data_IF_759616951818
#
_entry.id   IF_759616951818
#
_cell.length_a   1.000
_cell.length_b   1.000
_cell.length_c   1.000
_cell.angle_alpha   90.00
_cell.angle_beta   90.00
_cell.angle_gamma   90.00
#
_symmetry.space_group_name_H-M   'P 1'
#
loop_
_entity.id
_entity.type
_entity.pdbx_description
1 polymer ?
#
# COMPACT_ATOMS: atom_id res chain seq x y z
N UNK A 1 4.07 5.03 2.80
CA UNK A 1 4.96 4.31 2.26
C UNK A 1 6.07 3.64 2.74
N UNK A 2 6.86 4.74 3.61
CA UNK A 2 8.20 4.53 4.20
C UNK A 2 7.34 3.34 5.28
N UNK A 3 6.82 3.48 6.40
CA UNK A 3 6.27 2.06 7.34
C UNK A 3 6.23 1.06 6.82
N UNK A 4 5.29 0.90 5.50
CA UNK A 4 5.23 -0.42 4.11
C UNK A 4 6.89 -0.85 4.24
N UNK A 5 7.37 -0.09 3.65
CA UNK A 5 8.80 -0.41 3.24
C UNK A 5 9.76 -1.08 4.31
N UNK A 6 9.85 -0.27 5.62
CA UNK A 6 10.19 -0.80 6.76
C UNK A 6 10.01 -2.38 7.02
N UNK A 7 8.42 -2.54 7.14
CA UNK A 7 8.06 -4.21 7.51
C UNK A 7 8.30 -4.92 6.44
N UNK A 8 8.32 -4.63 5.17
CA UNK A 8 8.99 -5.80 4.14
C UNK A 8 10.57 -5.97 4.05
N UNK A 9 11.57 -4.55 4.79
CA UNK A 9 12.56 -4.75 5.19
C UNK A 9 13.18 -5.38 6.25
N UNK A 10 12.19 -5.45 7.38
CA UNK A 10 12.37 -6.05 8.45
C UNK A 10 12.25 -7.42 8.36
N UNK A 11 11.13 -8.11 7.70
CA UNK A 11 10.43 -9.51 6.91
C UNK A 11 11.69 -9.86 6.53
N UNK A 12 12.27 -9.79 5.61
CA UNK A 12 13.17 -10.16 4.53
C UNK A 12 14.75 -10.16 5.39
N UNK A 13 14.93 -9.23 6.07
CA UNK A 13 15.89 -9.40 7.23
C UNK A 13 16.02 -10.59 8.19
N UNK A 14 14.92 -10.47 8.89
CA UNK A 14 14.21 -11.67 9.96
C UNK A 14 14.16 -12.94 8.99
N UNK A 15 14.13 -13.53 8.23
CA UNK A 15 14.55 -14.64 7.03
C UNK A 15 15.66 -15.18 6.94
N UNK A 16 16.44 -13.91 6.42
CA UNK A 16 17.86 -13.84 6.23
C UNK A 16 18.48 -14.40 7.36
N UNK A 17 18.13 -13.68 8.44
CA UNK A 17 19.15 -13.98 9.69
C UNK A 17 18.93 -15.80 10.32
N UNK A 18 17.37 -15.80 10.07
CA UNK A 18 16.77 -17.71 10.14
C UNK A 18 17.61 -18.45 9.32
N UNK A 19 18.00 -17.76 8.43
CA UNK A 19 18.59 -18.71 6.86
C UNK A 19 19.86 -19.02 8.31
N UNK A 20 21.11 -17.99 8.74
CA UNK A 20 21.94 -18.05 8.87
C UNK A 20 22.09 -18.21 10.33
N UNK A 21 21.43 -18.27 11.46
CA UNK A 21 21.32 -19.05 12.65
C UNK A 21 20.94 -20.95 12.25
N UNK A 22 19.79 -21.04 11.40
CA UNK A 22 19.97 -22.39 10.88
C UNK A 22 20.89 -22.73 10.25
N UNK A 23 21.63 -22.24 9.30
CA UNK A 23 23.14 -22.81 8.95
C UNK A 23 24.40 -23.10 9.88
N UNK A 24 24.53 -22.09 10.82
CA UNK A 24 25.31 -22.24 12.41
C UNK A 24 24.93 -23.30 12.75
N UNK A 25 23.58 -24.48 12.92
CA UNK A 25 23.42 -25.19 13.45
C UNK A 25 23.79 -27.11 12.90
N UNK A 26 24.12 -26.89 11.50
CA UNK A 26 24.09 -27.97 10.95
C UNK A 26 25.28 -28.33 11.54
N UNK A 27 25.64 -29.78 11.79
CA UNK A 27 26.57 -30.77 12.24
C UNK A 27 27.90 -30.69 11.19
N UNK A 28 28.72 -30.77 11.43
CA UNK A 28 30.10 -30.84 10.64
C UNK A 28 30.44 -32.36 10.20
N UNK A 29 29.20 -33.37 10.88
CA UNK A 29 29.14 -34.75 10.10
C UNK A 29 28.55 -34.69 9.19
N UNK A 30 27.49 -33.83 8.56
CA UNK A 30 26.24 -34.03 7.69
C UNK A 30 26.75 -32.94 6.42
N UNK A 31 26.58 -33.72 5.37
CA UNK A 31 26.67 -32.73 4.08
C UNK A 31 26.29 -31.41 4.05
N UNK A 32 27.75 -30.61 4.14
CA UNK A 32 27.07 -28.89 4.21
C UNK A 32 26.19 -28.61 2.85
N UNK A 33 26.52 -29.60 1.48
CA UNK A 33 25.97 -28.74 0.27
C UNK A 33 24.64 -28.95 0.16
N UNK A 34 24.19 -30.22 0.55
CA UNK A 34 22.98 -30.61 0.40
C UNK A 34 22.10 -29.96 1.71
N UNK A 35 22.45 -30.00 2.80
CA UNK A 35 21.68 -28.76 3.56
C UNK A 35 21.75 -27.33 3.69
N UNK A 36 22.56 -26.61 2.77
CA UNK A 36 22.18 -25.46 2.58
C UNK A 36 21.77 -24.97 1.92
N UNK A 37 21.68 -25.94 0.76
CA UNK A 37 20.78 -26.53 -0.75
C UNK A 37 19.44 -26.01 0.08
N UNK A 38 18.75 -27.23 0.83
CA UNK A 38 17.37 -26.73 1.67
C UNK A 38 16.95 -25.63 2.50
N UNK A 39 17.86 -25.24 3.21
CA UNK A 39 17.93 -24.00 3.92
C UNK A 39 17.97 -22.72 3.21
N UNK A 40 18.40 -22.27 1.50
CA UNK A 40 18.51 -21.55 0.59
C UNK A 40 17.40 -21.96 -0.32
N UNK A 41 16.81 -23.00 -0.33
CA UNK A 41 15.89 -23.33 -1.27
C UNK A 41 13.77 -22.59 -0.69
N UNK A 42 14.04 -23.00 0.84
CA UNK A 42 13.75 -22.06 1.63
C UNK A 42 13.06 -20.73 2.26
N UNK A 43 14.77 -20.61 1.61
CA UNK A 43 14.34 -18.45 1.27
C UNK A 43 13.63 -18.20 0.22
N UNK A 44 12.56 -18.73 0.44
CA UNK A 44 11.37 -17.67 -1.02
C UNK A 44 10.24 -17.12 -0.10
N UNK A 45 9.85 -16.37 -0.18
CA UNK A 45 8.53 -15.76 0.05
C UNK A 45 7.52 -15.82 -1.03
N UNK A 46 6.41 -16.18 -0.38
CA UNK A 46 5.31 -16.52 -1.22
C UNK A 46 4.65 -15.33 -2.00
N UNK A 47 4.48 -15.48 -3.09
CA UNK A 47 3.50 -14.60 -4.51
C UNK A 47 4.90 -13.38 -4.46
N UNK A 48 6.08 -13.44 -4.20
CA UNK A 48 7.65 -12.79 -4.91
C UNK A 48 8.41 -13.78 -5.28
N UNK A 49 7.48 -14.03 -7.19
CA UNK A 49 8.64 -15.01 -7.82
C UNK A 49 10.13 -14.69 -8.11
N UNK A 50 10.58 -13.03 -7.78
CA UNK A 50 11.93 -12.77 -7.79
C UNK A 50 12.65 -13.68 -6.90
N UNK A 51 12.00 -13.25 -5.49
CA UNK A 51 12.99 -13.77 -3.71
C UNK A 51 14.03 -14.94 -4.00
N UNK A 52 15.05 -15.01 -4.06
CA UNK A 52 15.84 -16.36 -3.29
C UNK A 52 17.07 -15.87 -2.67
N UNK A 53 17.40 -16.82 -2.30
CA UNK A 53 19.01 -17.19 -1.16
C UNK A 53 19.71 -17.65 -2.06
N UNK A 54 20.92 -17.32 -1.49
CA UNK A 54 22.41 -17.56 -2.29
C UNK A 54 23.06 -17.34 -0.28
N UNK A 55 24.21 -18.11 -0.69
CA UNK A 55 25.24 -18.12 0.21
C UNK A 55 26.87 -17.27 -0.36
N UNK A 56 27.11 -16.85 0.44
CA UNK A 56 28.67 -16.26 -0.34
C UNK A 56 29.79 -16.53 0.91
N UNK A 57 30.96 -17.06 0.77
CA UNK A 57 32.09 -17.22 1.89
C UNK A 57 32.67 -15.84 1.70
N UNK A 58 33.42 -15.98 2.71
CA UNK A 58 34.08 -14.46 3.58
C UNK A 58 35.46 -13.94 2.52
N UNK A 59 35.31 -14.79 1.62
CA UNK A 59 36.11 -14.56 0.15
C UNK A 59 35.63 -13.46 -0.80
N UNK A 60 34.60 -13.86 -1.02
CA UNK A 60 33.46 -13.35 -1.74
C UNK A 60 33.24 -14.46 -3.02
N UNK A 61 33.72 -15.93 -2.74
CA UNK A 61 33.32 -16.85 -3.67
C UNK A 61 32.03 -17.39 -3.22
N UNK A 62 30.80 -17.53 -4.49
CA UNK A 62 29.38 -18.39 -4.29
C UNK A 62 29.47 -20.14 -3.78
N UNK A 63 29.15 -19.96 -3.06
CA UNK A 63 29.30 -21.03 -2.06
C UNK A 63 27.50 -21.78 -2.50
N UNK A 64 26.57 -21.27 -2.41
CA UNK A 64 25.45 -21.86 -3.53
C UNK A 64 24.60 -20.68 -4.20
N UNK A 65 24.25 -20.68 -5.01
CA UNK A 65 23.54 -20.05 -5.82
C UNK A 65 21.83 -21.07 -6.76
N UNK A 66 20.92 -20.49 -6.96
CA UNK A 66 19.76 -20.90 -7.83
C UNK A 66 20.19 -21.46 -9.26
N UNK A 67 21.06 -20.52 -9.27
CA UNK A 67 21.75 -20.86 -10.88
C UNK A 67 22.78 -21.40 -10.67
N UNK A 68 23.03 -22.87 -10.52
CA UNK A 68 24.26 -23.57 -10.75
C UNK A 68 25.95 -22.83 -11.53
N UNK A 69 25.95 -22.26 -12.38
CA UNK A 69 26.58 -21.57 -13.54
C UNK A 69 27.66 -20.40 -12.33
N UNK A 70 26.74 -19.78 -11.07
CA UNK A 70 27.27 -19.11 -10.59
C UNK A 70 27.89 -19.84 -9.43
N UNK A 71 27.76 -20.89 -8.88
CA UNK A 71 28.53 -21.48 -7.61
C UNK A 71 30.11 -21.52 -8.18
N UNK A 72 30.90 -21.24 -7.00
CA UNK A 72 32.52 -21.29 -7.32
C UNK A 72 32.86 -19.59 -8.01
N UNK A 73 32.14 -18.66 -8.64
CA UNK A 73 32.64 -17.70 -8.97
C UNK A 73 32.49 -16.53 -7.64
N UNK A 74 32.74 -15.59 -8.05
CA UNK A 74 32.90 -14.45 -7.06
C UNK A 74 31.98 -13.45 -7.11
N UNK A 75 31.56 -13.46 -6.01
CA UNK A 75 30.35 -12.54 -6.30
C UNK A 75 30.08 -11.10 -6.90
N UNK A 76 28.71 -11.25 -8.03
CA UNK A 76 29.08 -9.95 -8.86
C UNK A 76 27.71 -8.91 -7.77
N UNK A 77 27.14 -9.12 -6.98
CA UNK A 77 26.36 -7.77 -5.76
C UNK A 77 27.09 -7.17 -5.57
N UNK A 78 27.18 -5.58 -5.98
CA UNK A 78 28.28 -4.80 -5.18
C UNK A 78 28.15 -4.52 -3.23
N UNK A 79 26.29 -4.99 -3.33
CA UNK A 79 26.10 -4.53 -1.73
C UNK A 79 27.03 -5.60 -1.03
N UNK A 80 27.05 -6.82 -1.66
CA UNK A 80 27.60 -7.99 -0.75
C UNK A 80 29.13 -8.12 -0.91
N UNK A 81 29.39 -7.44 -2.36
CA UNK A 81 30.92 -7.33 -2.27
C UNK A 81 31.70 -6.10 -1.06
N UNK A 82 31.22 -5.01 -1.11
CA UNK A 82 31.15 -4.20 0.03
C UNK A 82 31.23 -4.87 1.80
N UNK A 83 30.32 -5.67 1.60
CA UNK A 83 30.20 -7.16 3.06
C UNK A 83 31.60 -7.50 3.15
N UNK A 84 31.59 -8.05 1.82
CA UNK A 84 32.90 -8.95 1.93
C UNK A 84 34.44 -8.05 1.96
N UNK A 85 34.74 -6.87 1.29
CA UNK A 85 35.65 -6.00 1.47
C UNK A 85 35.56 -5.02 3.08
N UNK A 86 34.75 -5.13 4.03
CA UNK A 86 34.54 -5.04 5.21
C UNK A 86 35.00 -6.38 6.17
N UNK A 87 34.56 -7.79 5.77
CA UNK A 87 35.22 -8.90 6.23
C UNK A 87 36.72 -8.96 6.52
N UNK A 88 37.38 -8.87 5.23
CA UNK A 88 38.68 -9.18 4.48
C UNK A 88 39.32 -7.85 5.04
N UNK A 89 38.91 -6.77 5.69
CA UNK A 89 39.71 -5.75 6.75
C UNK A 89 39.26 -5.82 8.15
N UNK A 90 39.26 -7.10 8.42
CA UNK A 90 38.99 -7.23 9.93
C UNK A 90 37.47 -6.29 10.40
N UNK A 91 36.51 -5.91 9.62
CA UNK A 91 35.68 -5.05 10.39
C UNK A 91 34.32 -6.61 10.19
N UNK A 92 33.22 -6.48 11.05
CA UNK A 92 32.33 -7.16 11.00
C UNK A 92 30.94 -6.33 10.75
N UNK A 93 30.34 -6.61 10.15
CA UNK A 93 28.92 -5.39 9.26
C UNK A 93 27.78 -5.94 10.15
N UNK A 94 27.43 -5.10 10.55
CA UNK A 94 25.95 -5.83 11.22
C UNK A 94 25.25 -6.47 10.39
N UNK A 95 24.04 -7.12 10.07
CA UNK A 95 22.75 -7.52 8.96
C UNK A 95 22.03 -6.32 8.95
N UNK A 96 22.11 -6.45 7.68
CA UNK A 96 21.33 -5.37 7.03
C UNK A 96 20.66 -5.19 5.70
N UNK A 97 19.49 -5.07 5.69
CA UNK A 97 18.84 -4.87 4.36
C UNK A 97 19.24 -3.59 3.33
N UNK A 98 20.03 -3.94 2.15
CA UNK A 98 20.08 -2.44 1.10
C UNK A 98 19.10 -2.36 -0.38
N UNK A 99 19.11 -1.45 -0.76
CA UNK A 99 18.11 -1.49 -1.39
C UNK A 99 19.36 -0.85 -2.82
N UNK A 100 19.57 -1.73 -4.10
CA UNK A 100 20.42 -1.71 -4.84
C UNK A 100 19.64 -1.61 -6.30
N UNK A 101 20.43 -0.80 -7.28
CA UNK A 101 19.71 -1.26 -9.06
C UNK A 101 21.03 -2.65 -9.54
N UNK A 102 19.92 -3.67 -10.25
CA UNK A 102 20.53 -4.32 -10.75
C UNK A 102 20.07 -4.87 -12.05
N UNK A 103 20.81 -4.08 -13.33
CA UNK A 103 20.38 -4.56 -14.69
C UNK A 103 18.73 -3.48 -14.67
N UNK A 104 19.09 -2.48 -14.47
CA UNK A 104 17.92 -1.31 -14.26
C UNK A 104 16.54 -1.77 -13.16
N UNK A 105 16.42 -3.08 -12.77
CA UNK A 105 15.45 -3.52 -11.74
C UNK A 105 16.13 -2.74 -10.37
N UNK A 106 15.26 -2.33 -9.66
CA UNK A 106 15.63 -1.58 -8.31
C UNK A 106 14.96 -2.93 -7.34
N UNK A 107 15.95 -3.62 -6.58
CA UNK A 107 16.28 -5.26 -5.39
C UNK A 107 16.59 -4.58 -4.14
N UNK A 108 15.84 -5.13 -3.69
CA UNK A 108 16.91 -5.34 -2.12
C UNK A 108 17.63 -6.87 -2.04
N UNK A 109 18.54 -6.37 -1.35
CA UNK A 109 19.58 -7.37 -0.67
C UNK A 109 19.60 -7.34 0.45
N UNK A 110 18.85 -8.26 1.27
CA UNK A 110 18.97 -8.79 2.73
C UNK A 110 20.67 -9.23 3.37
N UNK A 111 21.05 -9.11 3.48
CA UNK A 111 22.45 -10.12 4.43
C UNK A 111 22.26 -10.08 5.93
N UNK A 112 22.98 -11.32 6.62
CA UNK A 112 23.38 -12.03 7.63
C UNK A 112 24.33 -12.61 7.61
N UNK A 113 25.02 -12.48 8.29
CA UNK A 113 26.48 -12.96 9.11
C UNK A 113 26.23 -14.64 9.68
N UNK A 114 26.57 -15.93 9.30
CA UNK A 114 27.30 -16.81 9.86
C UNK A 114 28.26 -16.83 10.93
N UNK A 115 27.90 -17.49 12.36
CA UNK A 115 29.46 -17.39 12.89
C UNK A 115 30.62 -17.68 12.75
N UNK A 116 30.87 -18.50 11.50
CA UNK A 116 31.83 -18.51 10.45
C UNK A 116 31.82 -17.70 9.83
N UNK A 117 31.30 -16.43 9.65
CA UNK A 117 31.81 -15.05 8.67
C UNK A 117 30.78 -15.51 7.28
N UNK A 118 30.54 -16.61 6.98
CA UNK A 118 29.83 -16.86 5.71
C UNK A 118 28.16 -16.27 5.44
N UNK A 119 28.30 -15.42 4.41
CA UNK A 119 27.19 -14.24 3.90
C UNK A 119 25.92 -15.09 3.65
N UNK A 120 24.93 -15.08 4.09
CA UNK A 120 23.86 -15.56 3.96
C UNK A 120 22.98 -14.35 3.24
N UNK A 121 22.44 -14.55 2.22
CA UNK A 121 21.77 -13.23 1.27
C UNK A 121 20.43 -13.25 0.65
N UNK A 122 19.64 -12.76 1.16
CA UNK A 122 18.17 -12.86 0.20
C UNK A 122 17.95 -11.37 -0.49
N UNK A 123 18.04 -11.88 -1.83
CA UNK A 123 17.41 -11.03 -2.99
C UNK A 123 16.26 -10.83 -3.32
N UNK A 124 15.53 -9.47 -3.67
CA UNK A 124 14.22 -9.96 -3.93
C UNK A 124 13.87 -8.45 -5.13
N UNK A 125 12.86 -8.75 -5.89
CA UNK A 125 12.98 -7.54 -6.46
C UNK A 125 11.50 -6.63 -5.67
N UNK A 126 12.16 -5.13 -5.29
CA UNK A 126 11.31 -4.17 -4.84
C UNK A 126 9.96 -4.13 -5.35
N UNK A 127 9.41 -3.73 -6.70
CA UNK A 127 8.56 -3.74 -7.48
C UNK A 127 7.69 -4.86 -7.18
N UNK A 128 7.85 -6.47 -7.14
CA UNK A 128 7.54 -7.36 -7.15
C UNK A 128 6.56 -7.19 -5.64
N UNK A 129 8.05 -7.15 -4.30
CA UNK A 129 7.28 -7.14 -3.42
C UNK A 129 6.35 -5.60 -3.12
N UNK A 130 6.31 -4.77 -3.58
CA UNK A 130 5.45 -3.40 -3.24
C UNK A 130 3.90 -4.04 -4.49
N UNK A 131 4.01 -4.40 -5.16
CA UNK A 131 3.08 -4.51 -6.03
C UNK A 131 1.23 -5.29 -5.18
N UNK A 132 1.27 -5.77 -4.85
CA UNK A 132 -0.17 -6.19 -3.91
C UNK A 132 -0.20 -4.42 -3.01
N UNK A 133 0.43 -4.24 -2.80
CA UNK A 133 0.30 -2.66 -1.74
C UNK A 133 -0.31 -1.81 -2.53
N UNK A 134 0.39 -1.56 -3.90
CA UNK A 134 -0.02 -0.67 -5.02
C UNK A 134 -0.88 -1.24 -5.30
N UNK A 135 -1.60 -2.10 -5.65
CA UNK A 135 -2.70 -2.26 -5.84
C UNK A 135 -4.41 -1.79 -5.21
N UNK A 136 -3.55 -2.40 -3.67
CA UNK A 136 -4.84 -2.15 -2.31
C UNK A 136 -4.88 -0.41 -2.39
N UNK A 137 -3.90 0.44 -2.51
CA UNK A 137 -3.86 1.75 -2.82
C UNK A 137 -5.02 2.61 -3.90
N UNK A 138 -4.44 1.81 -5.10
CA UNK A 138 -5.14 2.23 -6.09
C UNK A 138 -6.82 1.63 -5.80
N UNK A 139 -7.17 0.72 -5.50
CA UNK A 139 -8.49 0.02 -5.12
C UNK A 139 -9.37 0.91 -4.42
N UNK A 140 -8.36 1.30 -3.32
CA UNK A 140 -8.95 2.10 -2.18
C UNK A 140 -9.57 3.70 -2.87
N UNK A 141 -8.63 4.15 -3.20
CA UNK A 141 -8.43 5.76 -4.20
C UNK A 141 -9.58 5.79 -4.97
N UNK A 142 -9.72 4.62 -6.08
CA UNK A 142 -11.52 4.66 -7.14
C UNK A 142 -12.41 4.50 -5.97
N UNK A 143 -12.58 3.89 -5.12
CA UNK A 143 -13.69 3.50 -3.78
C UNK A 143 -13.80 5.00 -3.62
N UNK A 144 -12.63 5.85 -2.71
CA UNK A 144 -12.85 7.31 -2.48
C UNK A 144 -13.69 7.86 -3.18
N UNK A 145 -12.97 7.86 -4.83
CA UNK A 145 -13.28 8.81 -5.75
C UNK A 145 -14.79 8.29 -5.88
N UNK A 146 -15.55 7.34 -6.05
CA UNK A 146 -16.76 7.03 -6.29
C UNK A 146 -17.95 7.14 -5.02
N UNK A 147 -17.45 6.87 -3.60
CA UNK A 147 -18.04 7.60 -3.23
C UNK A 147 -18.31 8.75 -2.87
N UNK A 148 -17.14 9.62 -2.91
CA UNK A 148 -17.08 11.31 -2.88
C UNK A 148 -18.29 11.77 -4.75
N UNK A 149 -18.15 11.20 -5.33
CA UNK A 149 -19.51 11.56 -6.74
C UNK A 149 -20.94 11.11 -5.96
N UNK A 150 -20.92 9.37 -5.49
CA UNK A 150 -22.43 9.59 -5.06
C UNK A 150 -22.38 10.92 -3.72
N UNK A 151 -21.96 10.58 -2.74
CA UNK A 151 -22.27 12.10 -1.79
C UNK A 151 -22.68 13.51 -2.75
N UNK A 152 -21.97 13.99 -3.76
CA UNK A 152 -21.87 15.12 -4.33
C UNK A 152 -23.27 14.64 -4.89
N UNK A 153 -23.73 14.12 -5.50
CA UNK A 153 -24.98 14.02 -6.44
C UNK A 153 -26.42 13.43 -4.76
N UNK A 154 -26.37 12.96 -4.01
CA UNK A 154 -27.14 12.82 -2.91
C UNK A 154 -27.24 14.51 -2.81
N UNK A 155 -26.34 15.18 -2.08
CA UNK A 155 -26.29 16.84 -1.85
C UNK A 155 -26.95 17.37 -2.71
N UNK A 156 -26.98 17.58 -3.83
CA UNK A 156 -27.68 18.24 -5.11
C UNK A 156 -29.31 17.67 -5.29
N UNK A 157 -29.28 16.32 -4.94
CA UNK A 157 -31.00 15.87 -5.28
C UNK A 157 -31.51 16.74 -3.53
N UNK A 158 -30.86 16.62 -2.32
CA UNK A 158 -31.33 17.16 -1.47
C UNK A 158 -31.71 18.76 -1.49
N UNK A 159 -30.43 19.16 -2.07
CA UNK A 159 -31.10 21.07 -2.59
C UNK A 159 -32.03 21.08 -3.24
N UNK A 160 -31.94 19.92 -4.19
CA UNK A 160 -33.31 21.08 -5.05
C UNK A 160 -34.96 20.23 -4.31
N UNK A 161 -34.74 19.17 -3.87
CA UNK A 161 -35.66 18.74 -3.20
C UNK A 161 -36.39 19.29 -1.75
N UNK A 162 -35.23 19.31 -1.05
CA UNK A 162 -35.85 20.05 0.54
C UNK A 162 -35.47 21.82 0.35
N UNK A 163 -34.20 21.80 0.13
CA UNK A 163 -33.48 23.13 0.74
C UNK A 163 -34.16 24.58 -0.57
N UNK A 164 -34.72 24.32 -1.86
CA UNK A 164 -35.00 25.24 -2.42
C UNK A 164 -36.45 25.44 -2.26
N UNK A 165 -37.19 24.11 -2.27
CA UNK A 165 -38.38 24.66 -1.96
C UNK A 165 -38.83 25.46 -0.74
N UNK A 166 -38.04 24.71 0.61
CA UNK A 166 -37.85 26.11 2.05
C UNK A 166 -37.78 26.94 1.54
N UNK A 167 -36.55 27.39 1.44
CA UNK A 167 -36.51 28.98 0.82
C UNK A 167 -36.95 29.93 0.12
N UNK A 168 -37.73 28.97 -1.08
CA UNK A 168 -39.21 29.81 -1.40
C UNK A 168 -40.39 30.19 -0.09
N UNK A 169 -40.92 29.05 0.19
CA UNK A 169 -42.00 28.96 1.62
C UNK A 169 -41.75 30.06 2.37
N UNK A 170 -40.59 30.03 3.09
CA UNK A 170 -40.33 31.38 3.91
C UNK A 170 -40.13 32.26 2.97
N UNK A 171 -39.24 32.76 1.58
CA UNK A 171 -39.82 33.88 0.91
C UNK A 171 -41.06 34.34 0.85
N UNK A 172 -41.74 33.82 0.44
CA UNK A 172 -43.64 33.57 0.55
C UNK A 172 -43.85 34.37 1.55
N UNK A 173 -44.04 33.33 3.20
CA UNK A 173 -43.99 33.76 4.41
C UNK A 173 -43.33 35.77 4.48
N UNK A 174 -42.40 36.15 4.17
CA UNK A 174 -41.60 36.92 4.79
C UNK A 174 -42.88 38.39 3.83
N UNK A 175 -42.70 38.07 2.79
CA UNK A 175 -43.70 39.29 2.00
C UNK A 175 -45.03 38.91 2.54
N UNK A 176 -45.87 38.07 2.50
CA UNK A 176 -47.09 38.10 3.08
C UNK A 176 -46.96 39.09 4.63
N UNK A 177 -46.15 38.90 5.20
CA UNK A 177 -45.78 39.34 6.57
C UNK A 177 -45.39 40.85 6.24
N UNK A 178 -45.04 41.63 5.58
CA UNK A 178 -45.20 43.16 4.85
C UNK A 178 -46.19 43.06 4.29
N UNK A 179 -47.36 42.75 4.08
CA UNK A 179 -48.44 42.73 3.10
C UNK A 179 -48.58 43.16 1.87
N UNK A 180 -47.25 42.24 1.35
CA UNK A 180 -47.32 41.99 -0.06
C UNK A 180 -47.91 41.06 -0.91
N UNK A 181 -48.92 40.87 -1.61
CA UNK A 181 -49.72 39.95 -2.32
C UNK A 181 -49.58 39.16 -3.50
N UNK A 182 -48.50 40.17 -3.95
CA UNK A 182 -48.24 40.29 -5.13
C UNK A 182 -48.10 38.56 -5.56
N UNK A 183 -48.57 37.75 -7.04
CA UNK A 183 -48.34 37.00 -7.28
C UNK A 183 -46.84 36.72 -8.26
N UNK A 184 -46.17 35.47 -7.40
CA UNK A 184 -45.02 34.80 -7.97
C UNK A 184 -45.93 33.73 -9.04
N UNK A 185 -45.14 33.61 -10.30
CA UNK A 185 -45.77 32.76 -11.36
C UNK A 185 -44.68 31.64 -10.70
N UNK A 186 -43.39 31.51 -10.25
CA UNK A 186 -42.54 30.35 -9.44
C UNK A 186 -43.36 29.80 -8.42
N UNK A 187 -44.23 30.11 -7.83
CA UNK A 187 -44.82 29.52 -6.59
C UNK A 187 -45.94 28.19 -7.01
N UNK A 188 -46.45 28.32 -8.39
CA UNK A 188 -47.57 27.27 -8.79
C UNK A 188 -46.76 25.99 -8.44
N UNK A 189 -45.61 25.62 -8.73
CA UNK A 189 -44.66 24.88 -9.08
C UNK A 189 -44.73 24.27 -7.48
N UNK A 190 -44.58 25.30 -6.30
CA UNK A 190 -44.74 24.70 -4.76
C UNK A 190 -45.88 23.95 -4.43
N UNK A 191 -47.00 25.01 -4.97
CA UNK A 191 -48.21 24.24 -4.32
C UNK A 191 -48.67 23.06 -4.78
N UNK A 192 -48.14 22.34 -6.09
CA UNK A 192 -48.23 21.45 -6.58
C UNK A 192 -47.78 19.98 -6.04
N UNK A 193 -47.01 20.56 -4.98
CA UNK A 193 -46.15 19.20 -4.35
C UNK A 193 -47.23 18.44 -3.32
N UNK A 194 -46.74 17.33 -3.11
CA UNK A 194 -47.57 16.59 -2.36
C UNK A 194 -47.56 16.18 -1.25
N UNK A 195 -46.13 16.50 -0.93
CA UNK A 195 -45.25 16.56 0.45
C UNK A 195 -45.75 17.87 1.21
N UNK A 196 -45.46 17.78 2.73
CA UNK A 196 -45.34 18.42 3.62
C UNK A 196 -45.24 20.20 3.34
N UNK A 197 -44.07 20.14 2.70
CA UNK A 197 -43.91 21.56 2.03
C UNK A 197 -44.71 21.84 1.00
N UNK A 198 -45.45 21.06 0.60
CA UNK A 198 -46.88 21.48 -1.18
C UNK A 198 -47.73 21.60 0.06
N UNK A 199 -48.01 21.40 1.30
CA UNK A 199 -49.24 21.40 2.34
C UNK A 199 -49.23 22.70 2.45
N UNK A 200 -48.12 23.30 2.99
CA UNK A 200 -47.88 24.24 4.08
C UNK A 200 -47.57 25.84 2.87
N UNK A 201 -47.56 25.43 1.66
CA UNK A 201 -47.13 25.95 0.18
C UNK A 201 -48.97 26.61 0.24
N UNK A 202 -49.80 25.82 -0.04
CA UNK A 202 -51.24 25.69 -0.64
C UNK A 202 -52.10 26.43 0.68
N UNK A 203 -51.92 26.37 1.93
CA UNK A 203 -52.74 26.56 2.91
C UNK A 203 -52.18 28.28 2.72
N UNK A 204 -51.41 28.82 2.73
CA UNK A 204 -50.33 30.17 3.02
C UNK A 204 -51.17 30.66 1.48
N UNK A 205 -50.85 29.81 0.60
CA UNK A 205 -51.77 30.58 -0.82
C UNK A 205 -53.44 31.00 -0.51
N UNK A 206 -54.10 29.65 -0.10
CA UNK A 206 -55.24 29.74 0.57
C UNK A 206 -55.92 30.91 1.41
N UNK A 207 -55.25 31.22 2.56
CA UNK A 207 -55.06 32.42 3.19
C UNK A 207 -54.58 33.67 2.50
N UNK A 208 -54.09 33.57 1.85
CA UNK A 208 -54.12 35.22 1.15
C UNK A 208 -54.66 35.37 0.27
N UNK A 209 -55.93 34.50 -0.33
CA UNK A 209 -56.57 34.65 -1.34
C UNK A 209 -58.07 35.17 -0.58
N UNK A 210 -58.01 35.06 0.65
CA UNK A 210 -59.02 35.49 1.63
C UNK A 210 -58.75 36.63 2.89
N UNK A 211 -57.54 37.21 2.22
CA UNK A 211 -57.11 38.78 3.14
C UNK A 211 -57.46 39.81 1.70
#
# INVERSE_FOLDING_TARGET
SATVSNVNENFILSLTESAAKTLDKIPAEVDFSTQCAAVMQDMRMEGVSSAYGYLVDSDGTMLYHPTADKIGKSVENEVVKGVVSQLQSGNIPQDAVVTYNFNGTVKYAAYALTSDHKIVVMSADKGEIMEPITNMVRLMQITMGVCLIICCLAALVLTNMITKPIHQLTYIITRTANFDFTHNANSRRLYSRKDEIGIMAAEMHNKRKNL
#
